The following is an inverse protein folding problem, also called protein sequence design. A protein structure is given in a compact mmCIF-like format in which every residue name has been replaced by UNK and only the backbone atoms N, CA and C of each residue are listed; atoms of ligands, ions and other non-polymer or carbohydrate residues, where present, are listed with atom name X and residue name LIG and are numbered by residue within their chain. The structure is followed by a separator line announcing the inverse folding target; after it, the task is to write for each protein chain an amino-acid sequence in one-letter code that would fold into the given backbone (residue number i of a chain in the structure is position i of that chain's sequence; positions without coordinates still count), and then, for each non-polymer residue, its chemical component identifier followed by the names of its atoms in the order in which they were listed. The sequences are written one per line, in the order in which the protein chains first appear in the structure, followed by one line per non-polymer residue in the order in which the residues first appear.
data_IF_433210613779
#
_entry.id   IF_433210613779
#
_cell.length_a   1.000
_cell.length_b   1.000
_cell.length_c   1.000
_cell.angle_alpha   90.00
_cell.angle_beta   90.00
_cell.angle_gamma   90.00
#
_symmetry.space_group_name_H-M   'P 1'
#
loop_
_entity.id
_entity.type
_entity.pdbx_description
1 polymer ?
#
# COMPACT_ATOMS: atom_id res chain seq x y z
N UNK A 1 -2.63 -1.72 1.02
CA UNK A 1 -3.37 -0.46 0.97
C UNK A 1 -4.66 -0.54 1.78
N UNK A 2 -4.98 0.58 2.44
CA UNK A 2 -6.19 0.67 3.27
C UNK A 2 -7.44 0.93 2.41
N UNK A 3 -8.69 0.60 2.89
CA UNK A 3 -9.93 0.82 2.12
C UNK A 3 -10.25 2.30 1.89
N UNK A 4 -9.80 3.14 2.82
CA UNK A 4 -10.01 4.58 2.75
C UNK A 4 -8.71 5.34 3.03
N UNK A 5 -8.27 6.13 2.05
CA UNK A 5 -7.05 6.90 2.19
C UNK A 5 -6.02 6.57 1.14
N UNK A 6 -4.80 6.27 1.58
CA UNK A 6 -3.69 5.93 0.68
C UNK A 6 -2.95 4.67 1.16
N UNK A 7 -1.75 4.42 0.62
CA UNK A 7 -0.94 3.27 0.99
C UNK A 7 0.53 3.66 1.10
N UNK A 8 1.27 2.93 1.97
CA UNK A 8 2.70 3.18 2.20
C UNK A 8 3.42 1.89 2.60
N UNK A 9 4.22 1.36 1.67
CA UNK A 9 4.99 0.13 1.89
C UNK A 9 6.31 0.16 1.11
N UNK A 10 7.36 -0.63 1.52
CA UNK A 10 8.65 -0.65 0.82
C UNK A 10 8.58 -1.41 -0.52
N UNK A 11 9.60 -1.29 -1.43
CA UNK A 11 9.60 -1.98 -2.73
C UNK A 11 9.82 -3.50 -2.59
N UNK A 12 8.87 -4.28 -3.11
CA UNK A 12 8.95 -5.73 -3.04
C UNK A 12 8.29 -6.41 -4.22
N UNK A 13 7.11 -7.00 -3.97
CA UNK A 13 6.35 -7.69 -5.02
C UNK A 13 4.85 -7.40 -4.91
N UNK A 14 4.34 -7.38 -3.68
CA UNK A 14 2.91 -7.12 -3.43
C UNK A 14 2.73 -6.17 -2.23
N UNK A 15 2.50 -4.83 -2.44
CA UNK A 15 2.30 -3.88 -1.33
C UNK A 15 0.90 -3.98 -0.70
N UNK A 16 0.64 -3.15 0.32
CA UNK A 16 -0.64 -3.14 1.01
C UNK A 16 -1.28 -1.76 0.94
#
# INVERSE_FOLDING_TARGET
CFPDGRCKRPPGFSPL
#
